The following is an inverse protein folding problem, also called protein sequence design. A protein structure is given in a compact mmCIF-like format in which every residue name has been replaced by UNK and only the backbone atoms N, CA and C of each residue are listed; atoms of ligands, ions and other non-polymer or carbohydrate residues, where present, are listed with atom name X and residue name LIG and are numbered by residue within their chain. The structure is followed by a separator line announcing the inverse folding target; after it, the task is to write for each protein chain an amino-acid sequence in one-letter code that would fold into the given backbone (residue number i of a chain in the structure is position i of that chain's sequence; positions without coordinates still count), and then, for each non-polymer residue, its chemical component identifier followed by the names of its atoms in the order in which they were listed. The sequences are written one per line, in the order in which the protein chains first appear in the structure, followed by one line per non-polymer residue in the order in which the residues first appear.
data_IF_764073203356
#
_entry.id   IF_764073203356
#
_cell.length_a   1.000
_cell.length_b   1.000
_cell.length_c   1.000
_cell.angle_alpha   90.00
_cell.angle_beta   90.00
_cell.angle_gamma   90.00
#
_symmetry.space_group_name_H-M   'P 1'
#
loop_
_entity.id
_entity.type
_entity.pdbx_description
1 polymer ?
#
# COMPACT_ATOMS: atom_id res chain seq x y z
N UNK A 1 -1.54 -6.08 26.22
CA UNK A 1 -0.13 -6.10 25.76
C UNK A 1 0.78 -5.19 26.56
N UNK A 2 2.11 -4.99 26.21
CA UNK A 2 2.88 -4.25 27.08
C UNK A 2 3.76 -3.41 25.87
N UNK A 3 3.87 -3.06 26.25
CA UNK A 3 5.36 -1.98 25.26
C UNK A 3 6.72 -1.54 26.24
N UNK A 4 7.73 -1.27 25.73
CA UNK A 4 9.37 -0.72 26.22
C UNK A 4 10.36 -0.17 25.07
N UNK A 5 10.69 0.96 25.13
CA UNK A 5 12.09 1.52 24.63
C UNK A 5 13.43 0.92 25.25
N UNK A 6 13.36 0.00 26.57
CA UNK A 6 14.17 -0.76 27.21
C UNK A 6 13.94 -2.46 27.32
N UNK A 7 13.67 -2.94 26.42
CA UNK A 7 13.68 -4.05 25.87
C UNK A 7 14.60 -5.38 27.40
N UNK A 8 14.20 -5.67 27.95
CA UNK A 8 15.13 -6.65 29.04
C UNK A 8 14.80 -5.95 30.25
N UNK A 9 14.34 -4.75 30.22
CA UNK A 9 14.52 -4.36 32.05
C UNK A 9 12.84 -4.10 31.95
N UNK A 10 12.06 -5.43 32.19
CA UNK A 10 10.95 -5.72 32.56
C UNK A 10 10.10 -4.36 33.51
N UNK A 11 10.84 -3.70 34.66
CA UNK A 11 10.35 -2.70 35.62
C UNK A 11 9.93 -1.33 34.85
N UNK A 12 10.44 -1.10 33.69
CA UNK A 12 10.20 0.06 32.35
C UNK A 12 9.25 -0.16 31.41
N UNK A 13 8.61 -1.90 30.96
CA UNK A 13 7.53 -1.98 30.75
C UNK A 13 5.87 -1.52 30.86
N UNK A 14 5.57 -0.74 30.28
CA UNK A 14 4.23 0.30 30.26
C UNK A 14 3.03 -0.77 29.91
N UNK A 15 2.11 -1.34 30.65
CA UNK A 15 0.93 -2.01 30.21
C UNK A 15 0.30 -1.19 29.21
N UNK A 16 -0.09 -1.23 28.30
CA UNK A 16 -1.01 -0.75 26.91
C UNK A 16 -3.15 -0.74 27.51
N UNK A 17 -3.45 0.21 28.21
CA UNK A 17 -4.82 0.29 28.93
C UNK A 17 -5.80 -0.71 28.07
N UNK A 18 -6.46 -1.87 28.81
CA UNK A 18 -7.56 -2.31 28.05
C UNK A 18 -8.87 -2.14 28.27
N UNK A 19 -9.46 -1.01 29.20
CA UNK A 19 -10.50 -0.64 29.42
C UNK A 19 -11.39 -0.35 28.86
N UNK A 20 -11.10 -0.15 27.41
CA UNK A 20 -11.74 0.37 26.61
C UNK A 20 -12.14 -0.46 25.18
N UNK A 21 -12.53 -1.26 24.92
CA UNK A 21 -12.29 -2.44 23.62
C UNK A 21 -12.12 -1.47 22.13
N UNK A 22 -13.10 -0.87 22.30
CA UNK A 22 -12.96 0.41 20.51
C UNK A 22 -12.20 1.20 20.36
N UNK A 23 -10.99 1.21 21.57
CA UNK A 23 -9.71 1.79 21.44
C UNK A 23 -8.61 0.98 21.13
N UNK A 24 -8.57 0.04 21.91
CA UNK A 24 -8.09 -1.34 22.06
C UNK A 24 -7.80 -2.38 20.75
N UNK A 25 -9.22 -2.71 20.08
CA UNK A 25 -9.00 -3.67 19.19
C UNK A 25 -8.77 -3.02 17.83
N UNK A 26 -7.45 -3.66 17.35
CA UNK A 26 -6.89 -3.65 16.05
C UNK A 26 -7.99 -4.22 14.80
N UNK A 27 -8.53 -3.47 13.96
CA UNK A 27 -9.62 -4.42 13.14
C UNK A 27 -8.20 -5.03 12.45
N UNK A 28 -8.87 -5.65 11.60
CA UNK A 28 -7.52 -6.47 10.53
C UNK A 28 -7.36 -5.54 9.35
N UNK A 29 -6.15 -5.29 9.07
CA UNK A 29 -5.55 -4.25 8.38
C UNK A 29 -5.68 -2.68 9.22
N UNK A 30 -6.53 -2.86 10.08
CA UNK A 30 -5.92 -1.64 10.61
C UNK A 30 -4.61 -1.37 11.57
N UNK A 31 -5.03 -0.36 12.51
CA UNK A 31 -3.77 0.82 12.95
C UNK A 31 -4.34 1.01 14.62
N UNK A 32 -3.11 1.15 15.35
CA UNK A 32 -3.26 1.57 17.11
C UNK A 32 -2.36 2.60 16.66
N UNK A 33 -2.72 3.93 17.72
CA UNK A 33 -1.61 4.58 17.51
C UNK A 33 -1.68 4.35 18.67
N UNK A 34 0.07 4.61 19.49
CA UNK A 34 -0.04 4.90 20.80
C UNK A 34 1.13 6.30 21.18
N UNK A 35 0.72 7.23 22.24
CA UNK A 35 0.85 8.23 22.30
C UNK A 35 1.97 8.64 23.41
N UNK A 36 3.35 8.58 22.78
CA UNK A 36 4.34 8.17 24.20
C UNK A 36 4.92 9.38 24.44
N UNK A 37 5.09 9.97 25.64
CA UNK A 37 6.11 11.06 26.39
C UNK A 37 4.65 12.38 25.94
N UNK A 38 4.09 12.52 25.68
CA UNK A 38 3.11 13.64 26.37
C UNK A 38 3.06 13.87 27.63
N UNK A 39 3.11 15.33 27.61
CA UNK A 39 2.86 16.37 28.88
C UNK A 39 1.53 17.21 28.76
N UNK A 40 1.25 17.32 29.89
CA UNK A 40 -0.35 18.31 30.34
C UNK A 40 0.08 19.76 29.60
N UNK A 41 -0.52 20.91 29.81
CA UNK A 41 -0.48 21.59 29.63
C UNK A 41 0.51 22.48 30.69
N UNK A 42 0.83 22.11 31.60
CA UNK A 42 1.92 22.32 32.90
C UNK A 42 2.77 21.45 32.24
N UNK A 43 2.96 20.65 31.52
CA UNK A 43 4.58 20.45 31.72
C UNK A 43 4.33 19.06 32.12
N UNK A 44 3.75 18.51 33.10
CA UNK A 44 3.65 16.93 33.53
C UNK A 44 3.35 16.22 32.76
N UNK A 45 4.24 15.08 32.85
CA UNK A 45 3.43 13.53 31.98
C UNK A 45 2.66 13.00 32.53
N UNK A 46 1.79 12.75 31.15
CA UNK A 46 0.19 12.24 30.83
C UNK A 46 1.00 10.67 31.59
N UNK A 47 0.19 10.00 32.33
CA UNK A 47 0.38 8.84 32.75
C UNK A 47 -0.16 8.26 31.72
N UNK A 48 0.32 6.43 31.49
CA UNK A 48 -0.22 5.26 30.71
C UNK A 48 -1.82 5.61 31.18
N UNK A 49 -2.64 6.17 30.07
CA UNK A 49 -3.98 6.02 30.24
C UNK A 49 -5.06 6.63 28.67
N UNK A 50 -5.81 5.84 28.62
CA UNK A 50 -6.75 6.07 27.94
C UNK A 50 -7.32 7.89 27.75
N UNK A 51 -6.92 8.33 27.13
CA UNK A 51 -7.84 9.57 27.42
C UNK A 51 -8.31 10.33 26.21
N UNK A 52 -9.85 10.48 25.93
CA UNK A 52 -10.17 11.09 24.78
C UNK A 52 -10.50 10.34 23.20
N UNK A 53 -10.43 9.15 23.56
CA UNK A 53 -10.31 7.77 22.50
C UNK A 53 -8.70 7.90 22.54
N UNK A 54 -7.67 8.32 23.34
CA UNK A 54 -6.37 8.20 22.82
C UNK A 54 -5.82 7.22 23.67
N UNK A 55 -4.76 6.46 23.34
CA UNK A 55 -4.04 5.75 24.22
C UNK A 55 -2.55 6.65 24.70
N UNK A 56 -2.10 7.31 25.65
CA UNK A 56 -0.95 7.65 25.90
C UNK A 56 0.16 6.43 26.80
N UNK A 57 0.59 6.45 26.19
CA UNK A 57 1.99 5.79 27.31
C UNK A 57 3.39 6.55 27.69
N UNK A 58 3.15 6.35 29.45
CA UNK A 58 4.01 7.39 29.69
C UNK A 58 6.09 6.39 29.60
N UNK A 59 6.08 6.99 28.73
CA UNK A 59 7.44 6.73 27.87
C UNK A 59 7.64 7.43 27.12
N UNK A 60 8.85 8.01 27.12
CA UNK A 60 9.39 9.01 25.71
C UNK A 60 9.99 8.20 24.74
N UNK A 61 9.78 8.68 23.46
CA UNK A 61 11.19 7.71 22.58
C UNK A 61 12.08 9.09 21.89
N UNK A 62 13.22 8.82 21.97
CA UNK A 62 14.67 9.41 21.97
C UNK A 62 15.89 8.45 20.68
N UNK A 63 15.20 9.75 19.81
CA UNK A 63 16.59 9.29 18.86
C UNK A 63 17.99 9.50 19.15
N UNK A 64 18.23 9.22 20.06
CA UNK A 64 19.95 9.58 20.98
C UNK A 64 19.75 8.50 21.65
N UNK A 65 19.08 8.56 23.09
CA UNK A 65 19.11 7.49 24.06
C UNK A 65 18.22 6.27 23.85
N UNK A 66 17.66 5.82 23.29
CA UNK A 66 17.08 4.70 22.26
C UNK A 66 17.54 4.18 21.01
N UNK A 67 16.94 2.91 20.63
CA UNK A 67 17.56 2.02 19.87
C UNK A 67 16.49 1.13 19.42
N UNK A 68 15.24 0.53 20.29
CA UNK A 68 14.10 -0.13 19.78
C UNK A 68 12.94 0.32 20.63
N UNK A 69 11.94 -0.21 19.98
CA UNK A 69 11.06 -0.42 20.88
C UNK A 69 10.33 -1.48 20.43
N UNK A 70 10.22 -2.42 21.50
CA UNK A 70 9.38 -3.62 21.80
C UNK A 70 7.73 -3.80 21.80
N UNK A 71 6.94 -4.67 21.52
CA UNK A 71 5.82 -4.81 22.25
C UNK A 71 5.75 -6.65 22.78
N UNK A 72 4.72 -6.88 23.66
CA UNK A 72 4.98 -8.10 24.40
C UNK A 72 3.42 -8.62 24.31
N UNK A 73 3.31 -9.90 24.96
CA UNK A 73 2.66 -10.45 25.29
C UNK A 73 1.81 -10.13 26.61
N UNK A 74 0.36 -9.97 27.31
CA UNK A 74 0.33 -9.94 28.42
C UNK A 74 1.17 -10.86 29.58
N UNK A 75 1.78 -12.01 29.15
CA UNK A 75 2.55 -13.11 29.50
C UNK A 75 3.96 -12.23 29.51
N UNK A 76 4.42 -10.96 28.75
CA UNK A 76 5.69 -10.48 28.65
C UNK A 76 6.26 -11.70 27.66
N UNK A 77 5.67 -12.41 26.57
CA UNK A 77 6.82 -13.00 25.65
C UNK A 77 6.56 -11.91 24.27
N UNK A 78 7.87 -11.87 23.96
CA UNK A 78 8.41 -10.44 22.90
C UNK A 78 7.18 -11.08 21.14
N UNK A 79 6.98 -10.14 20.87
CA UNK A 79 5.64 -10.17 19.52
C UNK A 79 6.38 -9.66 18.69
N UNK A 80 6.56 -8.16 18.53
CA UNK A 80 8.04 -7.87 17.75
C UNK A 80 8.40 -6.55 18.01
N UNK A 81 9.56 -6.10 17.60
CA UNK A 81 10.77 -5.33 17.87
C UNK A 81 10.68 -4.59 16.97
N UNK A 82 10.90 -3.32 16.68
CA UNK A 82 11.83 -2.15 15.95
C UNK A 82 13.17 -2.46 15.35
N UNK A 83 13.75 -2.05 14.30
CA UNK A 83 15.33 -1.86 13.94
C UNK A 83 15.48 -0.57 14.94
N UNK A 84 16.67 -0.36 14.44
CA UNK A 84 17.48 0.48 15.36
C UNK A 84 16.87 2.02 14.86
N UNK A 85 16.86 2.79 15.93
CA UNK A 85 16.20 4.08 15.41
C UNK A 85 17.02 5.19 15.89
N UNK A 86 18.13 4.87 16.54
CA UNK A 86 18.96 5.57 17.43
C UNK A 86 19.76 6.31 15.68
N UNK A 87 19.45 7.82 16.17
CA UNK A 87 20.30 9.03 15.38
C UNK A 87 19.21 9.23 14.44
N UNK A 88 17.55 8.74 14.15
CA UNK A 88 16.85 9.14 13.41
C UNK A 88 16.95 10.90 13.43
N UNK A 89 16.44 11.37 12.12
CA UNK A 89 16.89 12.22 12.25
C UNK A 89 15.35 13.58 12.31
N UNK A 90 15.56 14.96 12.28
CA UNK A 90 14.30 15.88 13.01
C UNK A 90 13.22 15.68 12.04
N UNK A 91 12.44 15.50 12.61
CA UNK A 91 11.01 15.61 11.57
C UNK A 91 10.93 14.22 10.46
N UNK A 92 11.85 12.75 10.81
CA UNK A 92 11.36 11.76 10.15
C UNK A 92 10.58 10.81 11.50
N UNK A 93 9.87 9.89 10.45
CA UNK A 93 9.40 8.94 11.13
C UNK A 93 10.52 7.60 10.77
N UNK A 94 10.38 6.40 11.78
CA UNK A 94 10.94 4.46 11.17
C UNK A 94 9.69 3.97 11.48
N UNK A 95 9.65 2.96 10.29
CA UNK A 95 8.54 2.12 10.10
C UNK A 95 9.20 1.06 9.06
N UNK A 96 8.57 -0.01 9.39
CA UNK A 96 8.60 -1.29 8.50
C UNK A 96 8.22 -0.47 6.66
N UNK A 97 9.26 -1.05 5.71
CA UNK A 97 8.75 -0.71 4.27
C UNK A 97 9.05 -1.76 3.59
N UNK A 98 7.95 -2.25 2.46
CA UNK A 98 6.62 -2.17 2.91
C UNK A 98 6.19 -1.67 4.50
N UNK A 99 4.93 -1.09 4.27
CA UNK A 99 3.92 -1.58 5.10
C UNK A 99 3.51 -2.77 6.02
N UNK A 100 4.21 -3.09 7.54
CA UNK A 100 3.81 -4.81 7.57
C UNK A 100 5.43 -5.39 6.89
N UNK A 101 6.25 -4.97 6.45
CA UNK A 101 7.35 -5.63 5.60
C UNK A 101 8.57 -6.02 6.57
N UNK A 102 9.64 -6.78 5.82
CA UNK A 102 10.87 -7.36 6.82
C UNK A 102 11.60 -6.36 6.58
N UNK A 103 12.04 -5.43 6.10
CA UNK A 103 13.10 -3.95 6.37
C UNK A 103 12.54 -2.83 6.88
N UNK A 104 13.47 -2.59 7.74
CA UNK A 104 13.12 -1.10 8.58
C UNK A 104 13.49 -0.08 8.04
N UNK A 105 12.93 1.55 7.98
CA UNK A 105 13.78 2.47 7.36
C UNK A 105 13.17 3.51 7.85
N UNK A 106 14.08 4.58 7.52
CA UNK A 106 13.34 6.11 7.50
C UNK A 106 12.38 6.45 6.83
N UNK A 107 11.57 7.09 6.98
CA UNK A 107 10.10 7.47 6.44
C UNK A 107 10.42 8.95 6.76
N UNK A 108 10.21 9.54 4.80
CA UNK A 108 10.15 11.28 5.23
C UNK A 108 8.73 11.52 5.50
N UNK A 109 7.85 10.74 5.32
CA UNK A 109 6.34 11.14 5.69
C UNK A 109 5.99 9.99 6.99
N UNK A 110 4.95 11.26 6.96
CA UNK A 110 4.22 10.22 8.85
C UNK A 110 3.28 9.98 8.51
N UNK A 111 2.97 8.54 8.88
CA UNK A 111 1.47 8.10 8.64
C UNK A 111 0.74 7.37 10.13
N UNK A 112 0.64 7.93 11.12
CA UNK A 112 0.15 7.44 12.30
C UNK A 112 -1.17 7.31 12.06
N UNK A 113 -1.25 5.82 12.15
CA UNK A 113 -3.01 5.12 11.61
C UNK A 113 -3.50 5.41 10.44
N UNK A 114 -2.36 5.55 9.40
CA UNK A 114 -2.52 4.59 8.14
C UNK A 114 -0.90 3.74 7.61
N UNK A 115 -1.26 3.35 6.43
CA UNK A 115 0.04 2.42 6.20
C UNK A 115 1.44 3.56 5.85
N UNK A 116 2.62 2.91 5.76
CA UNK A 116 3.63 3.27 6.18
C UNK A 116 4.03 3.29 4.53
N UNK A 117 4.34 4.86 4.18
CA UNK A 117 4.51 5.14 2.45
C UNK A 117 5.60 5.44 2.23
N UNK A 118 6.46 4.60 1.97
CA UNK A 118 7.86 4.33 1.97
C UNK A 118 8.17 5.55 0.91
N UNK A 119 9.64 5.65 -0.25
CA UNK A 119 9.51 6.27 -1.35
C UNK A 119 9.45 6.34 -2.76
N UNK A 120 7.82 6.58 -2.20
CA UNK A 120 6.58 6.51 -3.68
C UNK A 120 6.95 7.48 -4.59
N UNK A 121 6.41 7.44 -5.84
CA UNK A 121 5.65 8.36 -6.66
C UNK A 121 5.30 9.18 -5.70
N UNK A 122 5.33 10.43 -5.50
CA UNK A 122 4.85 11.32 -4.94
C UNK A 122 3.53 11.57 -4.15
N UNK A 123 3.21 11.46 -2.75
CA UNK A 123 2.10 11.56 -1.90
C UNK A 123 0.87 12.14 -3.07
N UNK A 124 -0.23 11.27 -3.32
CA UNK A 124 -1.13 12.21 -4.36
C UNK A 124 -1.34 11.17 -6.10
N UNK A 125 -0.40 10.52 -5.88
CA UNK A 125 -0.70 9.76 -7.39
C UNK A 125 -1.16 8.27 -7.17
N UNK A 126 -1.92 8.00 -8.45
CA UNK A 126 -2.12 6.87 -8.93
C UNK A 126 -0.98 6.13 -9.55
N UNK A 127 -1.06 4.53 -9.14
CA UNK A 127 0.09 3.67 -9.74
C UNK A 127 -0.75 2.71 -10.18
N UNK A 128 0.30 1.64 -11.75
CA UNK A 128 -0.01 0.68 -11.69
C UNK A 128 0.33 -0.40 -10.60
N UNK A 129 -0.80 -1.09 -9.96
CA UNK A 129 -0.64 -1.80 -8.31
C UNK A 129 -0.41 -3.52 -8.84
N UNK A 130 -1.19 -3.86 -10.07
CA UNK A 130 -1.42 -5.31 -10.47
C UNK A 130 -1.98 -5.26 -11.47
N UNK A 131 -1.17 -6.35 -12.30
CA UNK A 131 -1.98 -7.01 -13.72
C UNK A 131 -1.45 -8.64 -14.01
N UNK A 132 -2.71 -9.19 -14.56
CA UNK A 132 -2.70 -10.04 -15.73
C UNK A 132 -2.73 -9.88 -17.13
N UNK A 133 -1.50 -10.76 -17.42
CA UNK A 133 -1.65 -10.39 -19.02
C UNK A 133 -1.81 -11.95 -19.84
N UNK A 134 -2.96 -12.85 -19.31
CA UNK A 134 -3.16 -14.33 -19.24
C UNK A 134 -4.16 -14.98 -18.74
N UNK A 135 -5.53 -14.73 -18.80
CA UNK A 135 -6.59 -14.71 -17.67
C UNK A 135 -7.20 -15.79 -18.01
N UNK A 136 -7.66 -16.94 -17.79
CA UNK A 136 -8.83 -17.83 -17.78
C UNK A 136 -9.26 -18.38 -16.61
N UNK A 137 -9.04 -18.04 -15.94
CA UNK A 137 -9.83 -18.70 -14.31
C UNK A 137 -10.36 -17.27 -13.59
N UNK A 138 -9.24 -16.20 -13.33
CA UNK A 138 -9.81 -15.83 -12.14
C UNK A 138 -11.09 -14.07 -12.79
N UNK A 139 -11.86 -14.23 -11.76
CA UNK A 139 -12.89 -13.36 -12.30
C UNK A 139 -12.42 -12.54 -11.48
N UNK A 140 -13.11 -11.49 -12.70
CA UNK A 140 -12.63 -9.69 -12.39
C UNK A 140 -14.38 -9.83 -11.94
N UNK A 141 -14.67 -8.54 -11.10
CA UNK A 141 -15.81 -8.16 -11.11
C UNK A 141 -16.37 -7.51 -12.02
N UNK A 142 -18.24 -7.29 -12.56
CA UNK A 142 -18.96 -7.28 -13.94
C UNK A 142 -17.88 -6.79 -15.38
N UNK A 143 -17.13 -8.31 -15.17
CA UNK A 143 -16.88 -9.07 -16.49
C UNK A 143 -18.32 -10.14 -16.93
N UNK A 144 -18.72 -10.73 -15.95
CA UNK A 144 -19.59 -11.71 -16.01
C UNK A 144 -19.25 -13.09 -16.31
N UNK A 145 -19.72 -14.17 -15.81
CA UNK A 145 -18.91 -15.95 -15.06
C UNK A 145 -18.47 -16.58 -15.93
N UNK A 146 -18.33 -15.81 -17.71
CA UNK A 146 -17.22 -16.34 -18.58
C UNK A 146 -16.35 -14.99 -19.36
N UNK A 147 -16.55 -14.64 -18.52
CA UNK A 147 -15.50 -13.29 -19.09
C UNK A 147 -13.98 -13.12 -18.20
N UNK A 148 -13.42 -13.95 -18.89
CA UNK A 148 -11.35 -13.52 -17.81
C UNK A 148 -10.66 -12.59 -19.12
N UNK A 149 -11.08 -11.25 -18.81
CA UNK A 149 -10.15 -10.45 -19.17
C UNK A 149 -8.94 -10.27 -18.80
N UNK A 150 -7.92 -9.70 -20.16
CA UNK A 150 -6.78 -9.74 -19.05
C UNK A 150 -7.42 -7.95 -18.47
N UNK A 151 -6.31 -7.72 -17.27
CA UNK A 151 -6.59 -6.81 -16.06
C UNK A 151 -5.36 -5.76 -15.79
N UNK A 152 -5.61 -4.55 -15.48
CA UNK A 152 -4.68 -3.62 -14.67
C UNK A 152 -5.29 -3.12 -13.83
N UNK A 153 -5.21 -2.96 -12.93
CA UNK A 153 -5.43 -2.52 -11.32
C UNK A 153 -4.67 -1.11 -11.32
N UNK A 154 -5.29 -0.31 -11.23
CA UNK A 154 -4.81 1.17 -10.65
C UNK A 154 -5.25 1.41 -9.54
N UNK A 155 -4.28 1.43 -8.13
CA UNK A 155 -4.00 2.01 -6.96
C UNK A 155 -4.35 3.63 -6.56
N UNK A 156 -4.84 4.16 -5.85
CA UNK A 156 -4.78 5.61 -5.31
C UNK A 156 -3.79 5.63 -4.14
N UNK A 157 -2.90 5.88 -4.21
CA UNK A 157 -1.87 6.25 -2.87
C UNK A 157 -2.32 7.50 -1.96
N UNK A 158 -2.88 8.12 -2.78
CA UNK A 158 -3.64 9.36 -1.56
C UNK A 158 -4.82 9.11 -0.91
N UNK A 159 -5.13 9.79 -0.09
CA UNK A 159 -6.37 10.07 1.08
C UNK A 159 -7.77 10.74 0.23
N UNK A 160 -7.25 11.30 -0.81
CA UNK A 160 -8.49 11.51 -1.81
C UNK A 160 -8.96 11.19 -2.85
N UNK A 161 -10.20 11.06 -3.21
CA UNK A 161 -10.54 10.68 -4.58
C UNK A 161 -10.22 11.06 -5.89
N UNK A 162 -9.54 10.58 -6.70
CA UNK A 162 -9.62 10.97 -7.67
C UNK A 162 -9.98 10.22 -9.36
N UNK A 163 -10.43 11.39 -9.80
CA UNK A 163 -11.36 10.75 -10.90
C UNK A 163 -10.57 10.88 -12.74
N UNK A 164 -10.50 9.86 -12.83
CA UNK A 164 -9.53 9.75 -14.23
C UNK A 164 -10.24 9.66 -15.49
N UNK A 165 -11.19 10.07 -15.64
CA UNK A 165 -12.13 10.52 -16.10
C UNK A 165 -11.31 11.06 -17.41
N UNK A 166 -11.04 10.83 -19.00
CA UNK A 166 -10.21 11.60 -19.82
C UNK A 166 -8.65 11.23 -19.44
N UNK A 167 -7.65 10.84 -18.67
CA UNK A 167 -6.86 10.53 -18.62
C UNK A 167 -6.71 9.08 -20.02
N UNK A 168 -4.80 8.59 -19.90
CA UNK A 168 -4.65 7.64 -21.53
C UNK A 168 -3.82 6.57 -20.32
N UNK A 169 -4.21 5.12 -21.10
CA UNK A 169 -3.64 3.56 -20.95
C UNK A 169 -3.16 3.17 -22.29
N UNK A 170 -2.07 2.90 -22.24
CA UNK A 170 -0.51 2.46 -23.06
C UNK A 170 -0.61 1.10 -22.66
N UNK A 171 -0.41 0.24 -24.18
CA UNK A 171 0.65 -0.95 -23.87
C UNK A 171 1.87 -1.05 -24.48
N UNK A 172 2.23 0.33 -24.66
CA UNK A 172 3.32 0.62 -25.93
C UNK A 172 4.06 2.23 -24.84
N UNK A 173 5.05 2.44 -24.27
CA UNK A 173 5.45 3.71 -23.79
C UNK A 173 5.91 4.20 -24.74
N UNK A 174 5.61 3.81 -26.55
CA UNK A 174 5.86 4.59 -27.28
C UNK A 174 4.88 5.51 -28.07
N UNK A 175 3.82 5.42 -26.83
CA UNK A 175 2.27 6.06 -27.38
C UNK A 175 1.42 6.19 -26.37
N UNK A 176 1.94 7.75 -26.07
CA UNK A 176 1.36 7.81 -24.29
C UNK A 176 -0.13 8.61 -24.54
N UNK A 177 -0.98 7.93 -25.87
CA UNK A 177 -2.44 8.45 -26.01
C UNK A 177 -3.40 7.29 -26.55
N UNK A 178 -2.54 5.98 -26.33
CA UNK A 178 -3.57 4.97 -26.94
C UNK A 178 -4.96 4.74 -26.47
N UNK A 179 -5.09 4.93 -25.58
CA UNK A 179 -6.83 4.87 -25.34
C UNK A 179 -7.16 5.88 -24.12
N UNK A 180 -7.97 6.59 -24.15
CA UNK A 180 -8.56 7.23 -23.39
C UNK A 180 -9.76 6.91 -22.32
N UNK A 181 -9.45 7.09 -21.45
CA UNK A 181 -10.52 6.65 -20.72
C UNK A 181 -12.21 7.83 -20.92
N UNK A 182 -13.10 7.41 -20.76
CA UNK A 182 -14.23 8.11 -21.28
C UNK A 182 -14.16 9.29 -19.88
N UNK A 183 -15.16 10.70 -20.43
CA UNK A 183 -15.46 11.72 -19.20
C UNK A 183 -16.82 11.42 -19.13
N UNK A 184 -17.50 10.54 -19.36
CA UNK A 184 -19.16 10.45 -19.19
C UNK A 184 -19.66 9.38 -18.76
N UNK A 185 -18.77 8.88 -17.83
CA UNK A 185 -18.75 7.74 -17.01
C UNK A 185 -18.01 7.93 -15.09
N UNK A 186 -18.29 8.72 -14.86
CA UNK A 186 -17.39 9.62 -13.76
C UNK A 186 -17.90 8.82 -12.50
N UNK A 187 -18.58 8.01 -12.46
CA UNK A 187 -19.09 7.05 -10.99
C UNK A 187 -18.41 5.94 -11.36
N UNK A 188 -17.60 5.73 -12.24
CA UNK A 188 -17.22 4.24 -12.93
C UNK A 188 -15.51 4.73 -12.77
N UNK A 189 -15.23 6.11 -13.20
CA UNK A 189 -13.97 6.46 -13.51
C UNK A 189 -13.38 7.67 -11.79
N UNK A 190 -14.19 7.41 -10.81
CA UNK A 190 -13.80 7.42 -9.70
C UNK A 190 -13.41 6.72 -8.75
N UNK A 191 -11.81 6.89 -8.54
CA UNK A 191 -10.92 6.18 -7.51
C UNK A 191 -11.13 6.71 -6.04
N UNK A 192 -11.58 6.10 -4.84
CA UNK A 192 -11.82 6.48 -3.46
C UNK A 192 -9.95 6.57 -3.13
N UNK A 193 -10.19 7.50 -2.20
CA UNK A 193 -8.57 7.21 -1.95
C UNK A 193 -8.61 5.99 -1.02
N UNK A 194 -6.95 5.38 -1.10
CA UNK A 194 -6.66 4.11 -0.87
C UNK A 194 -7.71 2.78 -1.75
N UNK A 195 -8.76 3.57 -2.37
CA UNK A 195 -9.14 2.76 -3.11
C UNK A 195 -8.56 2.06 -4.95
N UNK A 196 -8.94 1.26 -5.09
CA UNK A 196 -8.71 0.60 -6.58
C UNK A 196 -9.72 0.35 -7.68
N UNK A 197 -9.00 0.43 -8.93
CA UNK A 197 -9.82 0.14 -10.22
C UNK A 197 -9.19 -0.74 -11.48
N UNK A 198 -10.33 -1.54 -11.41
CA UNK A 198 -9.54 -2.28 -12.59
C UNK A 198 -9.80 -1.96 -13.98
N UNK A 199 -9.11 -2.09 -14.98
CA UNK A 199 -9.22 -1.59 -16.27
C UNK A 199 -8.91 -2.76 -16.99
N UNK A 200 -10.28 -3.00 -17.65
CA UNK A 200 -9.88 -4.64 -18.53
C UNK A 200 -9.45 -4.65 -20.12
N UNK A 201 -8.30 -4.88 -20.23
CA UNK A 201 -7.65 -4.91 -21.34
C UNK A 201 -7.93 -6.39 -22.46
N UNK A 202 -9.35 -6.40 -22.70
CA UNK A 202 -9.80 -6.87 -23.06
C UNK A 202 -10.40 -6.98 -25.16
N UNK A 203 -9.95 -5.36 -25.63
CA UNK A 203 -9.95 -5.10 -26.77
C UNK A 203 -11.25 -4.60 -26.98
N UNK A 204 -11.86 -4.20 -26.45
CA UNK A 204 -13.55 -3.79 -26.42
C UNK A 204 -13.29 -2.51 -26.87
N UNK A 205 -12.53 -1.12 -26.37
CA UNK A 205 -12.46 -0.10 -26.45
C UNK A 205 -13.59 0.45 -26.02
N UNK A 206 -14.19 -0.51 -24.88
CA UNK A 206 -15.88 0.90 -24.48
C UNK A 206 -15.43 1.25 -22.54
N UNK A 207 -15.61 2.27 -22.23
CA UNK A 207 -15.64 2.36 -21.05
C UNK A 207 -13.83 1.96 -20.26
N UNK A 208 -14.48 1.02 -19.28
CA UNK A 208 -12.93 0.35 -18.41
C UNK A 208 -13.13 -0.64 -19.31
N UNK A 209 -13.12 -0.86 -20.39
CA UNK A 209 -13.13 -2.11 -21.39
C UNK A 209 -11.94 -1.18 -22.11
N UNK A 210 -10.55 -1.56 -22.40
CA UNK A 210 -9.41 -0.91 -22.89
C UNK A 210 -9.67 -1.31 -24.63
N UNK A 211 -9.06 -0.88 -25.66
CA UNK A 211 -9.22 -1.19 -26.87
C UNK A 211 -8.06 -2.22 -27.45
N UNK A 212 -6.97 -2.68 -26.33
CA UNK A 212 -6.06 -3.08 -26.47
C UNK A 212 -6.12 -4.55 -25.53
N UNK A 213 -5.31 -5.59 -25.67
CA UNK A 213 -4.98 -6.81 -24.86
C UNK A 213 -3.62 -6.66 -24.34
N UNK A 214 -3.19 -7.33 -23.31
CA UNK A 214 -1.87 -7.94 -22.68
C UNK A 214 -1.11 -9.00 -23.40
N UNK A 215 -0.32 -8.75 -23.84
CA UNK A 215 0.67 -10.08 -24.22
C UNK A 215 1.16 -10.80 -23.42
N UNK A 216 0.77 -11.96 -23.49
CA UNK A 216 1.69 -13.07 -22.68
C UNK A 216 2.72 -12.94 -22.59
N UNK A 217 3.70 -12.72 -24.01
CA UNK A 217 4.96 -12.74 -24.10
C UNK A 217 5.61 -11.31 -23.58
N UNK A 218 5.16 -10.28 -23.41
CA UNK A 218 5.69 -9.10 -22.45
C UNK A 218 4.79 -8.01 -23.56
N UNK A 219 4.44 -6.57 -22.85
CA UNK A 219 4.28 -5.42 -23.52
C UNK A 219 4.64 -4.11 -22.52
N UNK A 220 4.37 -3.01 -23.00
CA UNK A 220 4.36 -2.19 -21.54
C UNK A 220 2.79 -2.04 -20.90
N UNK A 221 3.38 -1.27 -19.72
CA UNK A 221 1.86 -0.47 -19.33
C UNK A 221 2.04 1.08 -19.07
N UNK A 222 1.83 1.63 -19.49
CA UNK A 222 1.67 2.94 -18.86
C UNK A 222 0.08 4.18 -18.44
N UNK A 223 0.11 4.70 -17.65
CA UNK A 223 -1.05 5.37 -17.39
C UNK A 223 -0.50 6.87 -17.55
N UNK A 224 -1.10 8.12 -18.24
CA UNK A 224 -0.58 9.64 -18.30
C UNK A 224 -2.13 9.92 -18.35
N UNK A 225 -2.12 10.92 -17.60
CA UNK A 225 -3.00 12.20 -17.04
C UNK A 225 -2.96 13.10 -17.98
N UNK A 226 -2.03 13.55 -18.70
CA UNK A 226 -2.20 14.40 -20.23
C UNK A 226 -2.08 14.12 -21.72
N UNK A 227 -1.78 12.90 -21.80
CA UNK A 227 -1.42 12.53 -22.98
C UNK A 227 0.25 12.94 -23.15
N UNK A 228 0.98 13.38 -22.19
CA UNK A 228 2.52 13.78 -22.37
C UNK A 228 3.44 13.26 -22.29
N UNK A 229 3.13 12.60 -20.45
CA UNK A 229 4.07 12.14 -19.65
C UNK A 229 3.14 11.15 -19.22
N UNK A 230 4.24 9.89 -18.56
CA UNK A 230 3.09 8.90 -17.67
C UNK A 230 3.65 9.36 -16.39
N UNK A 231 2.57 9.09 -15.24
CA UNK A 231 2.54 9.05 -14.00
C UNK A 231 3.20 7.67 -13.47
N UNK A 232 2.54 6.60 -14.28
CA UNK A 232 3.53 5.23 -13.46
C UNK A 232 3.35 4.44 -14.90
N UNK A 233 4.86 3.63 -15.33
CA UNK A 233 4.63 2.85 -16.39
C UNK A 233 5.57 1.70 -15.85
N UNK A 234 5.46 0.45 -16.32
CA UNK A 234 6.50 -0.63 -16.46
C UNK A 234 6.36 -1.43 -17.72
N UNK A 235 7.19 -2.17 -17.82
CA UNK A 235 7.62 -2.93 -19.00
C UNK A 235 8.08 -4.28 -18.60
N UNK A 236 7.25 -5.51 -18.83
CA UNK A 236 7.19 -7.12 -18.56
C UNK A 236 7.75 -7.80 -20.00
N UNK A 237 8.18 -8.97 -19.81
CA UNK A 237 9.07 -9.81 -20.85
C UNK A 237 9.67 -9.32 -21.88
N UNK A 238 8.93 -9.13 -23.09
CA UNK A 238 8.98 -8.62 -24.32
C UNK A 238 8.90 -7.29 -24.59
N UNK A 239 8.56 -6.45 -23.52
CA UNK A 239 8.09 -4.77 -23.60
C UNK A 239 9.32 -4.46 -24.16
N UNK A 240 8.60 -3.31 -24.96
CA UNK A 240 9.60 -2.56 -25.66
C UNK A 240 10.51 -1.62 -24.56
N UNK A 241 10.46 -1.60 -23.39
CA UNK A 241 11.01 -0.75 -22.21
C UNK A 241 10.82 0.41 -22.16
N UNK A 242 11.74 0.52 -20.88
CA UNK A 242 11.72 2.45 -20.88
C UNK A 242 10.88 2.77 -19.36
N UNK A 243 10.04 1.92 -18.96
CA UNK A 243 9.66 1.55 -17.62
C UNK A 243 10.27 0.66 -16.36
N UNK A 244 9.30 0.56 -15.55
CA UNK A 244 10.08 -0.15 -14.66
C UNK A 244 9.45 -1.73 -14.75
N UNK A 245 11.06 -2.58 -14.78
CA UNK A 245 11.06 -3.96 -14.99
C UNK A 245 10.05 -4.87 -14.52
N UNK A 246 9.15 -5.63 -14.88
CA UNK A 246 8.68 -6.48 -14.02
C UNK A 246 8.66 -7.89 -14.81
N UNK A 247 8.51 -9.05 -13.84
CA UNK A 247 8.32 -10.65 -14.40
C UNK A 247 6.98 -10.53 -14.85
N UNK A 248 6.96 -10.87 -16.65
CA UNK A 248 5.80 -11.49 -16.82
C UNK A 248 5.34 -12.55 -16.07
N UNK A 249 3.77 -12.26 -15.60
CA UNK A 249 3.12 -13.72 -15.04
C UNK A 249 2.65 -14.35 -15.69
N UNK A 250 2.85 -15.54 -15.51
CA UNK A 250 2.42 -16.70 -16.08
C UNK A 250 0.71 -16.60 -16.32
N UNK A 251 0.00 -17.89 -17.00
CA UNK A 251 -1.25 -17.72 -17.14
C UNK A 251 -2.06 -17.74 -15.70
N UNK A 252 -2.94 -17.19 -15.37
CA UNK A 252 -3.89 -17.35 -14.51
C UNK A 252 -3.27 -16.71 -13.21
N UNK A 253 -1.74 -16.06 -13.19
CA UNK A 253 -0.91 -15.34 -12.27
C UNK A 253 -1.20 -13.71 -12.53
N UNK A 254 -0.76 -13.12 -11.29
CA UNK A 254 -0.74 -11.87 -11.55
C UNK A 254 0.90 -11.46 -11.09
N UNK A 255 1.06 -9.99 -12.07
CA UNK A 255 2.19 -9.59 -11.28
C UNK A 255 1.65 -8.19 -10.60
N UNK A 256 2.26 -7.93 -9.80
CA UNK A 256 1.88 -6.62 -8.93
C UNK A 256 2.95 -6.50 -7.75
N UNK A 257 2.70 -5.49 -7.25
CA UNK A 257 3.34 -4.65 -5.77
C UNK A 257 3.50 -5.02 -5.29
N UNK A 258 4.36 -6.07 -4.20
CA UNK A 258 4.51 -7.28 -2.73
C UNK A 258 3.25 -6.72 -1.95
N UNK A 259 3.05 -5.14 -1.55
CA UNK A 259 2.12 -4.84 -1.35
C UNK A 259 1.67 -3.55 -1.94
N UNK A 260 0.49 -2.70 -1.51
CA UNK A 260 -0.09 -1.90 -2.57
C UNK A 260 1.14 -0.67 -2.40
N UNK A 261 1.50 -0.33 -3.41
CA UNK A 261 2.47 1.18 -3.95
C UNK A 261 4.15 0.56 -4.10
N UNK A 262 4.27 -0.34 -3.43
CA UNK A 262 5.74 -1.41 -3.07
C UNK A 262 6.33 -1.02 -4.52
N UNK A 263 7.70 -1.09 -4.45
CA UNK A 263 8.94 -0.59 -5.50
C UNK A 263 9.34 -1.91 -6.11
N UNK A 264 8.86 -3.24 -5.31
CA UNK A 264 9.40 -4.79 -5.55
C UNK A 264 7.73 -4.97 -6.17
N UNK A 265 8.45 -6.15 -7.25
CA UNK A 265 6.78 -6.42 -7.80
C UNK A 265 7.30 -7.80 -7.80
N UNK A 266 6.02 -9.05 -7.13
CA UNK A 266 5.63 -10.61 -6.70
C UNK A 266 4.79 -11.15 -7.99
N UNK A 267 4.79 -12.36 -8.36
CA UNK A 267 3.75 -12.88 -8.59
C UNK A 267 3.03 -13.55 -7.70
N UNK A 268 1.71 -13.07 -8.05
CA UNK A 268 0.65 -13.80 -7.18
C UNK A 268 0.09 -14.95 -7.80
N UNK A 269 0.27 -15.96 -7.21
CA UNK A 269 -0.38 -17.51 -7.74
C UNK A 269 -1.65 -18.10 -7.10
N UNK A 270 -2.76 -18.59 -7.52
CA UNK A 270 -4.11 -18.72 -7.21
C UNK A 270 -3.65 -19.75 -6.13
N UNK A 271 -2.64 -20.48 -6.77
CA UNK A 271 -2.33 -22.03 -5.96
C UNK A 271 -1.71 -21.81 -4.69
N UNK A 272 -1.52 -20.44 -4.56
CA UNK A 272 -0.73 -20.17 -3.35
C UNK A 272 -1.31 -19.20 -2.37
N UNK A 273 -0.61 -19.24 -0.65
CA UNK A 273 -1.57 -17.91 0.03
C UNK A 273 -1.35 -16.45 -0.32
N UNK A 274 -0.75 -16.22 -1.40
CA UNK A 274 -0.16 -15.11 -2.46
C UNK A 274 -1.21 -15.12 -3.57
N UNK A 275 -2.31 -14.73 -3.58
CA UNK A 275 -3.17 -15.27 -5.06
C UNK A 275 -3.47 -13.95 -5.55
N UNK A 276 -3.70 -13.61 -7.08
CA UNK A 276 -4.28 -12.17 -7.34
C UNK A 276 -5.14 -11.81 -6.73
N UNK A 277 -5.22 -10.15 -6.31
CA UNK A 277 -5.94 -9.75 -5.24
C UNK A 277 -6.58 -8.00 -6.45
N UNK A 278 -7.67 -8.73 -7.43
CA UNK A 278 -8.16 -7.78 -8.21
C UNK A 278 -9.40 -6.94 -7.14
N UNK A 279 -9.19 -5.34 -7.07
CA UNK A 279 -10.62 -4.44 -6.50
C UNK A 279 -9.88 -4.67 -5.26
N UNK A 280 -8.66 -5.10 -4.34
CA UNK A 280 -8.51 -5.57 -3.15
C UNK A 280 -6.72 -5.12 -2.91
N UNK A 281 -6.50 -4.70 -1.69
CA UNK A 281 -4.97 -4.73 -1.25
C UNK A 281 -4.51 -5.54 -1.61
N UNK A 282 -3.47 -5.37 -1.92
CA UNK A 282 -2.05 -6.78 -2.23
C UNK A 282 -1.31 -7.14 -0.54
N UNK A 283 -0.54 -8.35 -0.59
CA UNK A 283 -0.06 -8.44 0.42
C UNK A 283 0.06 -9.95 0.93
N UNK A 284 0.80 -10.32 1.37
CA UNK A 284 1.03 -11.68 2.09
C UNK A 284 0.54 -11.32 3.32
#
# INVERSE_FOLDING_TARGET
MWITDKPGEEAKYNQIPGTEINVTTIPPQGFLVLICGATDAGGADIPTSIVDGKIFIDMGLSSTSDNTVAIYSPEKVLNDESGDFNGLEGAKSFGRMPDAGPEWATLDEKTPGSSNVGNMPAAGGLIINEFMCSNDTTFIPDGGPDDFPDWIEIYNTGETPIDIGGWYVTESLTDTMLYQIPTDIPEQTLIAGHGYLILKANGLGEGLHLNFKLGSGGDDIGLSQDGASYVDALSYGDGAGGGTPVEAPPTDTSAGRDTDGNTTWVIFDPNTELGPTPGSANGN
#
